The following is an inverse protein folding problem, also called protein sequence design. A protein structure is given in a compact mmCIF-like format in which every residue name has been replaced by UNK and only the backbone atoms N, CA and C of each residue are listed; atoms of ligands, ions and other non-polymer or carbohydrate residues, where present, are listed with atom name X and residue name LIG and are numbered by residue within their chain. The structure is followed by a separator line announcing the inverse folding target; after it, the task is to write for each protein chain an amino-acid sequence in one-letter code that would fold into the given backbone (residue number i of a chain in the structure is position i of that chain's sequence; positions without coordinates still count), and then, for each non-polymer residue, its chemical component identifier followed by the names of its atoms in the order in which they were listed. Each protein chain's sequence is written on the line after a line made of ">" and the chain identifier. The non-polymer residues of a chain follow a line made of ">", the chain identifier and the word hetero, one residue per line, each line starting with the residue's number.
data_IF_873959571599
#
_entry.id   IF_873959571599
#
_cell.length_a   1.000
_cell.length_b   1.000
_cell.length_c   1.000
_cell.angle_alpha   90.00
_cell.angle_beta   90.00
_cell.angle_gamma   90.00
#
_symmetry.space_group_name_H-M   'P 1'
#
loop_
_entity.id
_entity.type
_entity.pdbx_description
1 polymer ?
#
# COMPACT_ATOMS: atom_id res chain seq x y z
N UNK A 1 -2.88 30.90 2.49
CA UNK A 1 -4.23 30.87 2.46
C UNK A 1 -4.26 30.05 0.81
N UNK A 2 -3.90 29.06 1.17
CA UNK A 2 -4.04 27.81 0.25
C UNK A 2 -5.43 27.59 -0.20
N UNK A 3 -6.16 27.63 -1.16
CA UNK A 3 -8.02 27.48 -1.32
C UNK A 3 -7.77 26.03 -2.35
N UNK A 4 -8.97 25.07 -0.98
CA UNK A 4 -9.38 23.80 -1.54
C UNK A 4 -10.11 24.21 -3.29
N UNK A 5 -10.14 23.80 -4.35
CA UNK A 5 -10.72 24.29 -5.15
C UNK A 5 -11.85 22.66 -5.31
N UNK A 6 -12.99 23.00 -5.49
CA UNK A 6 -14.05 21.99 -5.61
C UNK A 6 -14.29 22.15 -7.33
N UNK A 7 -13.70 21.35 -7.96
CA UNK A 7 -14.44 21.48 -9.45
C UNK A 7 -15.59 20.56 -9.39
N UNK A 8 -16.73 21.07 -9.86
CA UNK A 8 -17.76 20.38 -10.02
C UNK A 8 -17.31 20.02 -11.55
N UNK A 9 -16.76 19.55 -12.39
CA UNK A 9 -16.46 19.39 -13.46
C UNK A 9 -17.71 18.29 -14.59
N UNK A 10 -18.18 19.38 -15.20
CA UNK A 10 -19.21 18.61 -16.39
C UNK A 10 -18.17 18.51 -17.68
N UNK A 11 -17.49 17.76 -17.41
CA UNK A 11 -16.20 17.28 -18.72
C UNK A 11 -16.55 16.43 -19.54
N UNK A 12 -17.68 16.75 -20.71
CA UNK A 12 -17.23 15.76 -21.87
C UNK A 12 -16.21 14.68 -21.88
N UNK A 13 -16.64 13.74 -21.50
CA UNK A 13 -15.53 12.24 -21.41
C UNK A 13 -15.39 12.01 -22.75
N UNK A 14 -13.93 12.33 -23.36
CA UNK A 14 -13.52 11.91 -24.45
C UNK A 14 -13.12 10.52 -24.04
N UNK A 15 -13.62 9.31 -24.24
CA UNK A 15 -13.34 8.02 -24.22
C UNK A 15 -12.38 7.73 -25.82
N UNK A 16 -11.44 7.33 -25.30
CA UNK A 16 -10.16 6.99 -26.04
C UNK A 16 -10.65 5.71 -26.76
N UNK A 17 -10.18 6.03 -28.26
CA UNK A 17 -10.66 4.88 -29.04
C UNK A 17 -9.82 3.19 -28.39
N UNK A 18 -10.56 2.52 -28.27
CA UNK A 18 -10.39 1.35 -27.84
C UNK A 18 -9.37 0.50 -28.42
N UNK A 19 -7.77 0.20 -28.61
CA UNK A 19 -7.26 -0.47 -29.42
C UNK A 19 -7.71 -1.71 -29.93
N UNK A 20 -7.77 -2.43 -31.36
CA UNK A 20 -8.67 -3.52 -31.49
C UNK A 20 -7.19 -4.66 -31.42
N UNK A 21 -7.75 -4.87 -30.34
CA UNK A 21 -6.58 -6.24 -29.37
C UNK A 21 -7.38 -6.68 -28.05
N UNK A 22 -8.17 -6.75 -27.54
CA UNK A 22 -8.53 -6.86 -26.47
C UNK A 22 -8.12 -7.42 -25.33
N UNK A 23 -6.93 -7.65 -25.13
CA UNK A 23 -6.27 -8.26 -23.86
C UNK A 23 -7.31 -7.91 -22.97
N UNK A 24 -8.07 -8.84 -22.50
CA UNK A 24 -8.88 -8.71 -21.44
C UNK A 24 -7.80 -8.37 -19.81
N UNK A 25 -7.63 -6.91 -18.84
CA UNK A 25 -7.16 -6.94 -18.04
C UNK A 25 -7.53 -7.80 -16.89
N UNK A 26 -5.69 -8.57 -16.61
CA UNK A 26 -5.86 -9.33 -15.09
C UNK A 26 -6.75 -9.23 -14.37
N UNK A 27 -7.74 -10.06 -14.05
CA UNK A 27 -8.49 -9.85 -12.31
C UNK A 27 -7.35 -9.64 -11.36
N UNK A 28 -6.33 -10.28 -11.34
CA UNK A 28 -5.65 -9.97 -9.85
C UNK A 28 -4.43 -10.52 -10.64
N UNK A 29 -3.14 -9.48 -9.70
CA UNK A 29 -2.23 -9.70 -10.35
C UNK A 29 -1.51 -9.61 -9.10
N UNK A 30 -0.29 -10.56 -8.82
CA UNK A 30 0.47 -10.46 -7.87
C UNK A 30 1.63 -9.71 -7.70
N UNK A 31 2.42 -9.65 -6.53
CA UNK A 31 3.73 -8.63 -6.59
C UNK A 31 5.32 -9.19 -7.34
N UNK A 32 5.62 -8.54 -7.52
CA UNK A 32 6.94 -8.36 -8.71
C UNK A 32 8.30 -8.42 -7.50
N UNK A 33 9.22 -8.92 -8.01
CA UNK A 33 10.46 -9.27 -7.29
C UNK A 33 11.17 -7.86 -6.66
N UNK A 34 10.78 -6.89 -8.38
CA UNK A 34 11.64 -5.34 -7.72
C UNK A 34 10.42 -4.33 -7.58
N UNK A 35 9.73 -5.10 -6.45
CA UNK A 35 8.78 -4.09 -6.00
C UNK A 35 9.51 -2.82 -4.67
N UNK A 36 10.28 -3.39 -3.90
CA UNK A 36 10.65 -2.68 -3.02
C UNK A 36 11.71 -1.62 -3.56
N UNK A 37 12.51 -2.07 -4.63
CA UNK A 37 13.58 -1.31 -5.45
C UNK A 37 12.96 -0.12 -5.96
N UNK A 38 11.68 -0.24 -6.83
CA UNK A 38 11.19 0.90 -7.43
C UNK A 38 10.37 1.26 -6.48
N UNK A 39 9.64 1.09 -5.46
CA UNK A 39 9.45 2.10 -4.20
C UNK A 39 10.21 2.78 -3.61
N UNK A 40 11.45 2.53 -3.34
CA UNK A 40 12.73 2.78 -3.04
C UNK A 40 13.21 4.15 -3.48
N UNK A 41 13.26 3.91 -4.83
CA UNK A 41 13.59 5.31 -6.52
C UNK A 41 12.57 6.08 -6.39
N UNK A 42 10.99 5.56 -6.02
CA UNK A 42 9.97 6.85 -6.32
C UNK A 42 10.03 7.58 -4.88
N UNK A 43 10.42 6.65 -4.16
CA UNK A 43 10.36 7.62 -2.69
C UNK A 43 11.49 8.82 -2.85
N UNK A 44 12.72 8.69 -2.94
CA UNK A 44 13.83 9.18 -3.48
C UNK A 44 13.32 10.48 -3.98
N UNK A 45 12.92 10.05 -5.22
CA UNK A 45 12.31 11.42 -6.45
C UNK A 45 11.06 12.22 -5.48
N UNK A 46 10.28 11.87 -4.87
CA UNK A 46 9.35 12.52 -3.83
C UNK A 46 10.38 12.81 -2.68
N UNK A 47 11.67 12.81 -2.23
CA UNK A 47 12.08 13.80 -1.29
C UNK A 47 12.08 15.27 -1.74
N UNK A 48 12.72 15.31 -3.29
CA UNK A 48 12.83 16.26 -3.85
C UNK A 48 11.85 17.35 -4.10
N UNK A 49 9.97 16.26 -4.72
CA UNK A 49 9.27 16.98 -4.99
C UNK A 49 8.45 17.49 -3.59
N UNK A 50 8.24 17.02 -2.45
CA UNK A 50 7.87 17.31 -1.26
C UNK A 50 8.71 17.74 -0.17
N UNK A 51 9.30 19.03 -0.27
CA UNK A 51 10.72 19.83 0.84
C UNK A 51 9.88 19.17 2.39
N UNK A 52 8.81 19.63 2.41
CA UNK A 52 8.07 19.42 4.00
C UNK A 52 8.01 17.92 4.43
N UNK A 53 8.15 16.87 3.81
CA UNK A 53 8.46 15.32 4.63
C UNK A 53 10.04 14.83 4.09
N UNK A 54 10.82 15.76 3.51
CA UNK A 54 11.90 15.34 3.13
C UNK A 54 12.75 14.39 4.36
N UNK A 55 13.11 14.49 5.01
CA UNK A 55 13.51 13.50 6.40
C UNK A 55 12.67 12.64 6.24
N UNK A 56 11.27 12.55 6.43
CA UNK A 56 10.85 11.29 6.68
C UNK A 56 10.54 10.12 5.68
N UNK A 57 10.24 10.85 3.86
CA UNK A 57 10.91 10.39 2.67
C UNK A 57 12.05 9.84 2.70
N UNK A 58 13.14 10.23 2.84
CA UNK A 58 13.84 10.21 2.85
C UNK A 58 14.47 8.31 4.00
N UNK A 59 14.13 8.70 5.14
CA UNK A 59 13.77 7.71 5.99
C UNK A 59 13.29 6.30 5.42
N UNK A 60 11.79 6.55 4.88
CA UNK A 60 11.03 5.43 4.19
C UNK A 60 11.76 5.04 2.85
N UNK A 61 12.85 5.64 1.96
CA UNK A 61 13.37 5.26 1.36
C UNK A 61 14.41 4.33 1.50
N UNK A 62 14.77 4.52 2.63
CA UNK A 62 15.98 3.76 3.10
C UNK A 62 15.78 2.27 3.68
N UNK A 63 13.97 2.64 4.41
CA UNK A 63 13.42 1.49 4.34
C UNK A 63 13.08 0.32 3.63
N UNK A 64 12.52 1.18 2.44
CA UNK A 64 12.26 0.54 1.14
C UNK A 64 13.60 -0.55 0.75
N UNK A 65 14.34 0.02 0.63
CA UNK A 65 15.57 -0.38 0.05
C UNK A 65 16.09 -1.50 1.08
N UNK A 66 15.86 -1.35 2.26
CA UNK A 66 16.30 -2.50 3.84
C UNK A 66 15.62 -3.31 3.06
N UNK A 67 14.01 -3.75 2.81
CA UNK A 67 13.41 -4.63 2.49
C UNK A 67 13.32 -5.31 1.34
N UNK A 68 14.00 -4.42 0.29
CA UNK A 68 14.66 -5.14 -0.83
C UNK A 68 15.87 -6.12 -0.89
N UNK A 69 16.76 -4.85 0.01
CA UNK A 69 18.16 -6.28 0.16
C UNK A 69 17.46 -7.48 1.01
N UNK A 70 16.25 -7.43 2.18
CA UNK A 70 16.24 -8.51 2.78
C UNK A 70 15.20 -9.39 2.11
N UNK A 71 14.29 -8.99 1.31
CA UNK A 71 13.68 -9.77 0.03
C UNK A 71 14.40 -10.68 -0.41
N UNK A 72 16.10 -10.02 -1.41
CA UNK A 72 16.70 -10.59 -2.36
C UNK A 72 17.71 -11.67 -2.02
N UNK A 73 18.51 -11.37 -0.55
CA UNK A 73 19.36 -11.58 0.02
C UNK A 73 19.08 -12.86 1.10
N UNK A 74 17.97 -12.80 1.79
CA UNK A 74 17.76 -13.41 2.63
C UNK A 74 17.08 -14.57 2.50
N UNK A 75 17.52 -15.61 2.85
CA UNK A 75 16.31 -17.21 2.69
C UNK A 75 15.55 -17.24 3.87
N UNK A 76 14.48 -17.32 4.03
CA UNK A 76 13.46 -17.74 5.35
C UNK A 76 13.78 -18.96 5.77
N UNK A 77 13.34 -18.68 6.89
CA UNK A 77 13.68 -19.99 8.27
C UNK A 77 12.89 -21.13 7.38
N UNK A 78 11.31 -20.43 7.62
CA UNK A 78 10.28 -21.30 7.16
C UNK A 78 9.58 -21.43 5.74
N UNK A 79 9.27 -22.17 4.94
CA UNK A 79 8.43 -22.23 3.63
C UNK A 79 7.50 -22.75 3.67
N UNK A 80 6.50 -22.10 2.98
CA UNK A 80 5.53 -23.30 2.98
C UNK A 80 5.31 -25.15 1.68
N UNK A 81 4.72 -26.28 2.57
CA UNK A 81 4.96 -26.91 1.14
C UNK A 81 4.47 -26.87 -0.31
N UNK A 82 5.17 -27.53 -1.34
CA UNK A 82 4.56 -26.90 -2.62
C UNK A 82 3.25 -27.07 -2.46
N UNK A 83 2.32 -27.73 -2.21
CA UNK A 83 0.56 -27.91 -2.26
C UNK A 83 -0.05 -27.10 -1.24
N UNK A 84 0.71 -26.28 -0.27
CA UNK A 84 0.09 -25.53 1.16
C UNK A 84 -1.16 -24.83 0.76
N UNK A 85 -1.31 -24.38 -0.76
CA UNK A 85 -2.23 -23.77 -0.94
C UNK A 85 -3.20 -23.98 -2.06
N UNK A 86 -3.18 -25.08 -2.39
CA UNK A 86 -3.65 -25.71 -3.68
C UNK A 86 -5.62 -25.45 -3.10
N UNK A 87 -5.93 -26.30 -1.72
CA UNK A 87 -6.82 -26.32 -1.04
C UNK A 87 -7.60 -24.96 -1.05
N UNK A 88 -7.11 -23.78 -0.77
CA UNK A 88 -7.43 -22.47 -0.82
C UNK A 88 -8.07 -21.79 -1.88
N UNK A 89 -7.05 -21.68 -3.58
CA UNK A 89 -7.22 -21.67 -4.29
C UNK A 89 -8.42 -22.19 -4.94
N UNK A 90 -8.45 -24.02 -5.01
CA UNK A 90 -9.66 -24.47 -5.37
C UNK A 90 -10.58 -23.69 -4.80
N UNK A 91 -10.79 -23.22 -3.40
CA UNK A 91 -11.65 -22.56 -2.85
C UNK A 91 -12.12 -21.65 -3.06
N UNK A 92 -11.36 -20.76 -3.68
CA UNK A 92 -11.57 -19.08 -3.31
C UNK A 92 -11.00 -18.35 -2.18
N UNK A 93 -10.89 -19.26 -1.28
CA UNK A 93 -10.23 -18.91 0.02
C UNK A 93 -8.78 -17.87 -0.11
N UNK A 94 -8.35 -16.51 0.48
CA UNK A 94 -7.41 -16.01 0.42
C UNK A 94 -5.53 -17.16 1.05
N UNK A 95 -5.09 -17.62 -0.06
CA UNK A 95 -3.76 -18.77 0.14
C UNK A 95 -2.79 -17.77 1.23
N UNK A 96 -2.80 -16.92 1.40
CA UNK A 96 -1.62 -16.44 2.27
C UNK A 96 -2.57 -15.47 3.89
N UNK A 97 -3.76 -15.75 4.08
CA UNK A 97 -4.52 -15.39 5.42
C UNK A 97 -3.52 -14.99 6.40
N UNK A 98 -3.54 -13.36 6.51
CA UNK A 98 -2.65 -13.02 7.47
C UNK A 98 -2.38 -13.26 9.01
N UNK A 99 -3.91 -13.91 8.95
CA UNK A 99 -4.21 -14.30 11.17
C UNK A 99 -3.74 -15.32 10.84
N UNK A 100 -3.62 -16.50 10.05
CA UNK A 100 -2.96 -17.45 9.86
C UNK A 100 -2.32 -17.83 9.77
N UNK A 101 -0.94 -17.37 8.88
CA UNK A 101 -0.06 -17.35 8.65
C UNK A 101 1.18 -16.77 9.66
N UNK A 102 0.82 -15.59 10.00
CA UNK A 102 1.39 -14.84 10.94
C UNK A 102 2.40 -15.97 12.39
N UNK A 103 2.15 -16.52 12.68
CA UNK A 103 3.15 -17.49 13.77
C UNK A 103 4.42 -18.61 12.90
N UNK A 104 3.65 -18.96 11.43
CA UNK A 104 4.81 -19.52 10.78
C UNK A 104 5.70 -19.37 9.92
N UNK A 105 5.23 -17.49 9.77
CA UNK A 105 6.26 -17.04 8.93
C UNK A 105 7.21 -15.96 9.86
N UNK A 106 8.40 -16.12 9.56
CA UNK A 106 10.01 -15.74 9.93
C UNK A 106 9.85 -14.30 9.94
N UNK A 107 8.67 -13.57 9.83
CA UNK A 107 8.83 -11.76 9.76
C UNK A 107 9.93 -11.34 10.99
N UNK A 108 9.94 -12.35 11.98
CA UNK A 108 11.13 -11.50 13.05
C UNK A 108 12.00 -11.62 12.42
N UNK A 109 12.74 -12.23 12.18
CA UNK A 109 14.30 -12.28 11.45
C UNK A 109 14.79 -11.32 9.93
N UNK A 110 13.18 -10.89 9.19
CA UNK A 110 13.11 -10.53 8.25
C UNK A 110 13.10 -9.05 9.10
N UNK A 111 12.80 -8.89 10.44
CA UNK A 111 12.70 -7.34 10.64
C UNK A 111 14.32 -7.00 11.50
N UNK A 112 15.04 -8.12 11.96
CA UNK A 112 16.37 -8.13 12.19
C UNK A 112 16.99 -7.59 10.99
N UNK A 113 17.07 -8.29 10.12
CA UNK A 113 17.82 -8.01 8.91
C UNK A 113 17.40 -6.60 8.41
N UNK A 114 16.27 -5.99 8.24
CA UNK A 114 15.91 -4.55 8.06
C UNK A 114 16.81 -3.95 8.89
N UNK A 115 16.65 -3.85 10.24
CA UNK A 115 17.22 -2.84 11.19
C UNK A 115 19.08 -2.96 11.06
N UNK A 116 19.59 -4.34 10.61
CA UNK A 116 21.00 -4.39 10.31
C UNK A 116 21.87 -3.49 9.35
N UNK A 117 20.61 -3.48 8.10
CA UNK A 117 21.13 -3.07 7.12
C UNK A 117 20.67 -1.36 7.67
N UNK A 118 19.65 -0.95 8.19
CA UNK A 118 19.49 0.45 8.15
C UNK A 118 20.32 1.04 9.25
N UNK A 119 21.42 0.17 10.07
CA UNK A 119 22.37 0.78 11.36
C UNK A 119 23.19 1.82 10.68
N UNK A 120 23.53 1.48 9.63
CA UNK A 120 24.49 1.94 8.83
C UNK A 120 24.12 3.13 8.09
N UNK A 121 22.94 3.76 8.59
CA UNK A 121 22.20 4.63 6.98
C UNK A 121 21.19 6.07 8.06
N UNK A 122 21.14 5.48 9.33
CA UNK A 122 20.28 6.15 10.39
C UNK A 122 21.34 7.22 10.85
N UNK A 123 20.34 8.24 11.32
CA UNK A 123 20.98 9.46 12.07
C UNK A 123 20.58 9.14 13.55
N UNK A 124 21.12 10.24 14.24
CA UNK A 124 20.96 10.07 15.82
C UNK A 124 19.60 9.82 16.19
N UNK A 125 18.36 10.73 15.40
CA UNK A 125 17.11 10.49 15.97
C UNK A 125 16.37 9.55 15.60
N UNK A 126 16.93 8.51 14.76
CA UNK A 126 16.27 6.92 14.45
C UNK A 126 16.69 6.19 14.76
N UNK A 127 18.20 6.27 15.13
CA UNK A 127 18.41 5.30 15.97
C UNK A 127 17.63 4.73 17.69
N UNK A 128 17.21 5.07 18.52
CA UNK A 128 16.24 4.71 18.91
C UNK A 128 15.14 3.74 19.00
N UNK A 129 14.62 4.15 17.91
CA UNK A 129 13.25 3.29 17.06
C UNK A 129 14.04 2.37 17.10
N UNK A 130 15.77 1.89 16.07
CA UNK A 130 15.86 0.54 15.82
C UNK A 130 16.40 -0.46 17.47
N UNK A 131 17.42 0.53 18.36
CA UNK A 131 17.93 0.06 19.52
C UNK A 131 16.36 -0.62 20.41
N UNK A 132 15.35 0.10 20.33
CA UNK A 132 14.11 -0.49 21.03
C UNK A 132 13.40 -1.56 20.65
N UNK A 133 13.51 -1.73 18.94
CA UNK A 133 12.75 -3.01 18.59
C UNK A 133 13.72 -4.20 18.98
N UNK A 134 15.30 -3.92 18.89
CA UNK A 134 16.17 -5.10 19.15
C UNK A 134 15.95 -5.46 20.64
N UNK A 135 15.97 -4.44 21.42
CA UNK A 135 15.78 -4.98 23.10
C UNK A 135 14.51 -5.57 23.44
N UNK A 136 13.45 -5.44 22.21
CA UNK A 136 11.84 -5.82 22.47
C UNK A 136 12.18 -7.42 22.55
N UNK A 137 11.48 -8.29 23.48
CA UNK A 137 11.34 -9.32 23.49
C UNK A 137 10.32 -10.12 22.12
N UNK A 138 10.36 -11.30 21.46
CA UNK A 138 9.88 -11.91 20.83
C UNK A 138 8.20 -11.39 20.52
N UNK A 139 7.59 -11.66 21.69
CA UNK A 139 5.89 -11.24 22.37
C UNK A 139 5.80 -9.84 22.46
N UNK A 140 6.15 -9.07 22.62
CA UNK A 140 6.12 -7.73 22.18
C UNK A 140 6.49 -7.14 20.79
N UNK A 141 7.31 -7.75 19.82
CA UNK A 141 7.19 -7.67 18.66
C UNK A 141 6.50 -7.92 18.16
N UNK A 142 5.88 -9.52 18.31
CA UNK A 142 4.33 -9.99 18.03
C UNK A 142 3.32 -9.17 18.23
N UNK A 143 3.27 -8.90 19.49
CA UNK A 143 1.85 -7.71 19.75
C UNK A 143 1.64 -6.46 18.70
N UNK A 144 2.77 -5.59 18.62
CA UNK A 144 2.94 -4.87 17.55
C UNK A 144 2.27 -5.29 16.11
N UNK A 145 3.33 -6.23 15.80
CA UNK A 145 2.81 -7.34 14.42
C UNK A 145 1.30 -7.12 14.38
N UNK A 146 0.46 -7.94 15.30
CA UNK A 146 -0.62 -8.22 15.19
C UNK A 146 -1.84 -6.50 15.47
N UNK A 147 -1.23 -5.40 15.75
CA UNK A 147 -1.95 -4.28 16.06
C UNK A 147 -1.64 -3.77 14.51
N UNK A 148 -0.99 -3.94 13.58
CA UNK A 148 -0.24 -3.68 12.24
C UNK A 148 -0.72 -4.06 11.32
N UNK A 149 -1.42 -5.65 11.49
CA UNK A 149 -2.21 -6.41 10.52
C UNK A 149 -3.50 -6.48 10.89
N UNK A 150 -3.94 -6.34 11.67
CA UNK A 150 -5.63 -5.43 11.93
C UNK A 150 -5.69 -4.04 12.30
N UNK A 151 -4.82 -3.40 11.53
CA UNK A 151 -5.10 -1.83 11.16
C UNK A 151 -5.29 -0.95 12.50
N UNK A 152 -4.43 -1.63 13.80
CA UNK A 152 -4.97 0.08 15.02
C UNK A 152 -4.06 0.20 15.08
N UNK A 153 -3.87 1.70 15.74
CA UNK A 153 -3.26 2.16 16.23
C UNK A 153 -2.32 1.91 16.96
N UNK A 154 -2.22 0.78 17.67
CA UNK A 154 -1.34 0.30 18.79
C UNK A 154 -1.42 1.82 20.49
N UNK A 155 -0.71 1.26 20.92
CA UNK A 155 -0.28 2.00 22.04
C UNK A 155 0.84 3.67 21.48
N UNK A 156 0.51 4.72 22.01
CA UNK A 156 1.14 5.69 21.72
C UNK A 156 2.80 5.62 22.08
N UNK A 157 3.37 4.90 23.21
CA UNK A 157 4.15 5.03 23.17
C UNK A 157 5.37 4.10 22.18
N UNK A 158 4.55 3.23 21.65
CA UNK A 158 5.40 1.83 20.41
C UNK A 158 4.77 2.27 19.18
N UNK A 159 4.08 3.08 18.80
CA UNK A 159 3.14 3.39 17.69
C UNK A 159 4.33 3.90 16.55
N UNK A 160 5.03 4.21 17.37
CA UNK A 160 6.22 4.97 16.33
C UNK A 160 7.24 3.95 15.42
N UNK A 161 7.12 2.89 16.48
CA UNK A 161 7.74 1.28 16.29
C UNK A 161 7.56 0.30 15.43
N UNK A 162 6.22 0.50 14.99
CA UNK A 162 5.52 0.21 13.99
C UNK A 162 5.29 -0.31 12.86
N UNK A 163 5.78 1.10 12.37
CA UNK A 163 5.98 1.03 10.79
C UNK A 163 7.37 0.25 10.05
N UNK A 164 8.06 -0.20 10.83
CA UNK A 164 9.34 -0.72 10.94
C UNK A 164 9.37 -2.45 10.82
N UNK A 165 8.19 -2.69 11.94
CA UNK A 165 7.35 -4.20 12.34
C UNK A 165 6.69 -4.49 10.96
N UNK A 166 5.66 -3.42 10.46
CA UNK A 166 5.26 -3.48 8.99
C UNK A 166 5.98 -3.81 7.71
N UNK A 167 7.06 -2.94 7.82
CA UNK A 167 8.41 -3.23 6.51
C UNK A 167 9.06 -4.79 6.60
N UNK A 168 8.81 -5.52 7.52
CA UNK A 168 8.88 -7.06 7.70
C UNK A 168 8.36 -7.59 7.31
N UNK A 169 6.88 -7.26 7.53
CA UNK A 169 5.51 -8.14 7.10
C UNK A 169 5.27 -7.89 5.83
N UNK A 170 5.52 -6.75 5.55
CA UNK A 170 5.11 -6.64 3.97
C UNK A 170 6.19 -7.39 3.45
N UNK A 171 7.80 -7.52 3.49
CA UNK A 171 8.64 -8.05 3.16
C UNK A 171 8.23 -9.84 2.89
N UNK A 172 7.91 -10.61 4.68
CA UNK A 172 7.32 -12.15 4.44
C UNK A 172 6.24 -11.91 3.68
N UNK A 173 5.41 -11.15 3.31
CA UNK A 173 4.28 -11.54 2.58
C UNK A 173 4.58 -11.25 0.99
N UNK A 174 5.72 -10.29 0.77
CA UNK A 174 5.81 -10.43 -0.67
C UNK A 174 6.43 -11.34 -1.02
N UNK A 175 7.52 -12.00 0.03
CA UNK A 175 7.88 -13.33 -0.15
C UNK A 175 7.17 -14.60 -0.48
N UNK A 176 5.90 -14.46 -0.04
CA UNK A 176 4.97 -16.05 0.19
C UNK A 176 4.36 -15.28 -1.54
N UNK A 177 3.89 -14.27 -1.71
CA UNK A 177 2.97 -13.97 -2.79
C UNK A 177 3.87 -14.62 -4.17
N UNK A 178 5.09 -14.21 -3.97
CA UNK A 178 6.56 -14.55 -5.39
C UNK A 178 6.14 -16.06 -5.37
N UNK A 179 5.89 -16.25 -4.06
CA UNK A 179 6.01 -18.25 -4.21
C UNK A 179 4.70 -18.97 -4.31
N UNK A 180 3.66 -17.97 -4.85
CA UNK A 180 2.55 -18.71 -5.47
C UNK A 180 2.45 -18.96 -6.63
N UNK A 181 1.89 -20.46 -7.04
CA UNK A 181 1.92 -20.69 -8.40
C UNK A 181 0.99 -20.10 -9.34
N UNK A 182 0.46 -19.44 -9.22
CA UNK A 182 -0.91 -18.54 -9.73
C UNK A 182 -1.70 -17.94 -8.63
N UNK A 183 -1.61 -16.70 -9.18
CA UNK A 183 -2.65 -15.42 -8.60
C UNK A 183 -4.11 -16.47 -8.51
N UNK A 184 -4.94 -15.89 -6.78
CA UNK A 184 -6.35 -17.02 -6.98
C UNK A 184 -7.05 -15.59 -7.62
N UNK A 185 -8.74 -16.42 -7.53
CA UNK A 185 -9.66 -15.66 -8.65
C UNK A 185 -9.86 -14.09 -8.12
N UNK A 186 -10.68 -13.41 -8.89
CA UNK A 186 -11.51 -12.22 -8.35
C UNK A 186 -12.19 -12.43 -6.64
N UNK A 187 -12.29 -11.12 -5.55
CA UNK A 187 -12.41 -11.54 -4.48
C UNK A 187 -14.21 -11.82 -4.86
N UNK A 188 -14.98 -12.40 -4.10
CA UNK A 188 -16.32 -12.29 -3.80
C UNK A 188 -17.14 -10.37 -3.79
N UNK A 189 -18.16 -10.29 -4.25
CA UNK A 189 -18.63 -9.22 -3.78
C UNK A 189 -18.65 -8.25 -2.29
N UNK A 190 -18.76 -9.58 -1.52
CA UNK A 190 -18.92 -9.12 0.28
C UNK A 190 -17.43 -8.55 0.19
N UNK A 191 -16.40 -9.18 -0.24
CA UNK A 191 -15.17 -9.35 0.52
C UNK A 191 -14.21 -8.22 -0.44
N UNK A 192 -14.80 -7.77 -1.53
CA UNK A 192 -14.08 -6.90 -2.38
C UNK A 192 -12.84 -5.79 -2.22
N UNK A 193 -13.17 -5.37 -0.55
CA UNK A 193 -12.31 -4.33 -0.29
C UNK A 193 -11.39 -4.87 0.69
N UNK A 194 -11.17 -6.40 0.53
CA UNK A 194 -9.98 -7.11 1.13
C UNK A 194 -9.07 -8.11 -0.13
N UNK A 195 -7.57 -8.03 0.26
CA UNK A 195 -6.93 -8.85 -0.82
C UNK A 195 -7.28 -10.07 -0.97
N UNK A 196 -7.39 -10.55 -2.26
CA UNK A 196 -8.04 -11.88 -2.56
C UNK A 196 -7.00 -12.66 -2.05
N UNK A 197 -5.51 -12.12 -1.77
CA UNK A 197 -4.36 -13.53 -1.68
C UNK A 197 -4.38 -13.07 -0.05
N UNK A 198 -3.99 -12.45 0.60
CA UNK A 198 -3.93 -12.41 2.14
C UNK A 198 -4.82 -11.91 2.99
N UNK A 199 -5.87 -11.13 2.42
CA UNK A 199 -6.87 -11.00 3.60
C UNK A 199 -7.11 -9.11 3.21
N UNK A 200 -5.44 -8.78 4.00
CA UNK A 200 -5.46 -6.90 4.62
C UNK A 200 -6.20 -6.41 3.45
N UNK A 201 -6.73 -5.13 4.10
CA UNK A 201 -7.10 -3.97 3.45
C UNK A 201 -6.06 -3.23 2.21
N UNK A 202 -6.21 -2.63 1.20
CA UNK A 202 -5.86 -1.90 0.31
C UNK A 202 -5.12 -0.41 0.69
N UNK A 203 -4.36 0.06 0.41
CA UNK A 203 -3.61 1.17 0.75
C UNK A 203 -4.29 2.08 0.15
N UNK A 204 -3.92 1.73 -1.18
CA UNK A 204 -4.67 2.65 -1.98
C UNK A 204 -5.25 2.02 -3.20
N UNK A 205 -5.69 2.77 -3.97
CA UNK A 205 -6.11 2.17 -5.65
C UNK A 205 -5.02 2.07 -6.45
N UNK A 206 -4.44 2.07 -7.54
CA UNK A 206 -3.81 2.35 -8.85
C UNK A 206 -4.52 2.41 -10.33
N UNK A 207 -4.21 3.19 -10.96
CA UNK A 207 -4.85 3.48 -12.48
C UNK A 207 -3.61 3.12 -13.48
N UNK A 208 -3.23 2.19 -14.08
CA UNK A 208 -2.48 1.76 -14.88
C UNK A 208 -2.25 2.16 -16.02
N UNK A 209 -1.26 2.21 -16.79
CA UNK A 209 -0.97 2.91 -18.11
C UNK A 209 -0.29 2.06 -18.96
N UNK A 210 0.27 0.88 -18.64
CA UNK A 210 0.25 -0.06 -19.27
C UNK A 210 -0.26 -0.56 -20.19
N UNK A 211 0.03 -1.08 -21.54
CA UNK A 211 -0.66 -1.49 -22.64
C UNK A 211 -2.13 -2.10 -22.39
N UNK A 212 -2.05 -3.63 -21.51
CA UNK A 212 -2.79 -4.59 -21.53
C UNK A 212 -3.30 -4.20 -19.61
N UNK A 213 -3.48 -3.10 -19.49
CA UNK A 213 -3.93 -2.60 -17.85
C UNK A 213 -4.59 -0.98 -18.35
N UNK A 214 -3.90 -0.33 -19.42
CA UNK A 214 -4.20 0.76 -19.63
C UNK A 214 -5.95 1.52 -19.44
N UNK A 215 -6.01 2.72 -18.43
CA UNK A 215 -7.22 3.29 -17.70
C UNK A 215 -7.72 2.40 -16.54
N UNK A 216 -7.02 1.07 -16.44
CA UNK A 216 -7.68 -0.07 -15.82
C UNK A 216 -7.74 0.25 -14.64
N UNK A 217 -8.77 0.17 -13.37
CA UNK A 217 -7.76 0.29 -11.81
C UNK A 217 -8.10 -0.94 -10.71
N UNK A 218 -7.03 -1.10 -10.20
CA UNK A 218 -6.78 -1.89 -9.17
C UNK A 218 -6.67 -1.27 -7.74
N UNK A 219 -7.43 -2.36 -6.92
CA UNK A 219 -6.69 -1.87 -5.98
C UNK A 219 -5.23 -2.53 -5.17
N UNK A 220 -4.92 -2.18 -4.53
CA UNK A 220 -3.18 -2.40 -4.26
C UNK A 220 -3.40 -2.85 -2.55
N UNK A 221 -3.21 -4.34 -1.85
CA UNK A 221 -2.76 -4.46 -0.86
C UNK A 221 -1.65 -3.66 -0.38
N UNK A 222 -2.10 -3.46 0.94
CA UNK A 222 -0.92 -2.75 2.05
C UNK A 222 0.18 -4.34 2.69
N UNK A 223 0.13 -4.85 2.24
CA UNK A 223 0.64 -6.34 2.90
C UNK A 223 1.57 -6.75 2.00
N UNK A 224 0.72 -7.80 0.96
CA UNK A 224 1.47 -8.30 -0.02
C UNK A 224 1.64 -7.97 -1.30
N UNK A 225 1.20 -6.37 -1.62
CA UNK A 225 1.37 -6.06 -2.79
C UNK A 225 0.77 -6.72 -3.77
N UNK A 226 -0.02 -7.51 -3.57
CA UNK A 226 -1.16 -8.22 -4.47
C UNK A 226 -2.49 -7.18 -5.35
N UNK A 227 -2.47 -6.98 -6.57
CA UNK A 227 -3.42 -6.09 -6.91
C UNK A 227 -4.89 -6.76 -7.39
N UNK A 228 -5.80 -5.86 -7.21
CA UNK A 228 -7.07 -7.01 -8.01
C UNK A 228 -7.94 -5.49 -8.75
N UNK A 229 -8.75 -6.15 -9.58
CA UNK A 229 -8.99 -5.75 -10.57
C UNK A 229 -10.57 -5.11 -9.85
N UNK A 230 -11.27 -3.69 -9.62
CA UNK A 230 -12.48 -3.08 -9.13
C UNK A 230 -12.90 -2.14 -10.34
N UNK A 231 -14.04 -2.21 -10.93
CA UNK A 231 -14.51 -1.01 -11.66
C UNK A 231 -14.17 0.53 -11.04
N UNK A 232 -13.69 1.30 -12.15
CA UNK A 232 -13.37 2.62 -12.02
C UNK A 232 -15.20 3.60 -11.38
N UNK A 233 -16.22 2.99 -11.89
CA UNK A 233 -17.52 3.55 -11.21
C UNK A 233 -18.27 3.59 -10.46
N UNK A 234 -16.79 2.23 -9.12
CA UNK A 234 -17.51 1.88 -8.14
C UNK A 234 -16.84 2.05 -7.05
N UNK A 235 -17.43 2.70 -5.96
CA UNK A 235 -16.98 2.90 -4.27
C UNK A 235 -16.35 1.75 -3.70
N UNK A 236 -14.94 1.59 -3.47
CA UNK A 236 -14.57 0.44 -3.06
C UNK A 236 -14.82 -0.61 -1.77
N UNK A 237 -16.01 0.51 -1.13
CA UNK A 237 -16.26 0.56 0.15
C UNK A 237 -17.69 -0.39 -0.15
N UNK A 238 -18.63 0.53 -0.38
CA UNK A 238 -19.98 0.66 -0.59
C UNK A 238 -20.55 0.22 -1.82
N UNK A 239 -20.03 -0.03 -2.82
CA UNK A 239 -20.20 0.28 -4.55
C UNK A 239 -20.94 1.35 -5.56
N UNK A 240 -21.26 2.19 -4.07
CA UNK A 240 -21.98 3.68 -4.70
C UNK A 240 -21.30 3.90 -6.08
N UNK A 241 -21.92 4.73 -7.21
CA UNK A 241 -21.10 5.23 -8.12
C UNK A 241 -21.12 6.59 -8.26
N UNK A 242 -21.77 7.29 -6.95
CA UNK A 242 -21.64 8.83 -6.18
C UNK A 242 -20.13 8.76 -5.89
N UNK A 243 -19.03 9.09 -6.68
CA UNK A 243 -17.84 9.29 -6.37
C UNK A 243 -17.38 10.93 -6.98
N UNK A 244 -16.45 11.32 -6.02
CA UNK A 244 -16.26 12.31 -5.99
C UNK A 244 -14.62 12.22 -6.26
N UNK A 245 -13.47 13.32 -6.75
CA UNK A 245 -12.47 13.13 -6.96
C UNK A 245 -11.46 14.20 -6.44
N UNK A 246 -10.73 14.50 -5.29
CA UNK A 246 -10.21 15.88 -5.12
C UNK A 246 -8.59 15.63 -5.27
N UNK A 247 -8.22 16.37 -5.51
CA UNK A 247 -6.47 16.62 -5.57
C UNK A 247 -5.95 18.00 -4.63
N UNK A 248 -4.53 17.94 -4.72
CA UNK A 248 -3.93 18.75 -3.79
C UNK A 248 -3.31 19.28 -5.51
N UNK A 249 -3.46 20.50 -5.86
CA UNK A 249 -3.58 21.05 -7.55
C UNK A 249 -2.42 22.11 -6.96
N UNK A 250 -1.31 22.09 -7.89
CA UNK A 250 -0.38 23.23 -7.76
C UNK A 250 -0.92 24.67 -8.58
N UNK A 251 -0.28 25.70 -8.81
CA UNK A 251 -0.19 26.90 -8.72
C UNK A 251 -0.64 27.56 -10.26
N UNK A 252 -0.75 26.25 -11.26
CA UNK A 252 -1.42 26.58 -12.29
C UNK A 252 -2.48 25.48 -12.45
N UNK A 253 -2.75 24.96 -11.02
CA UNK A 253 -4.45 24.10 -11.41
C UNK A 253 -3.90 22.89 -12.11
N UNK A 254 -2.84 22.29 -12.02
CA UNK A 254 -2.45 20.67 -12.16
C UNK A 254 -2.31 20.23 -10.96
N UNK A 255 -2.39 18.65 -10.77
CA UNK A 255 -2.74 17.83 -9.45
C UNK A 255 -0.86 17.78 -9.31
N UNK A 256 -0.71 18.29 -8.22
CA UNK A 256 0.68 18.32 -7.57
C UNK A 256 1.64 17.01 -7.22
N UNK A 257 1.32 15.86 -6.92
CA UNK A 257 1.12 14.43 -7.18
C UNK A 257 0.70 13.74 -7.77
N UNK A 258 0.71 12.79 -8.69
CA UNK A 258 -0.01 11.52 -9.32
C UNK A 258 -1.18 10.74 -8.18
N UNK A 259 -1.63 11.34 -7.51
CA UNK A 259 -2.30 10.79 -6.26
C UNK A 259 -3.61 11.82 -6.41
N UNK A 260 -4.71 11.14 -6.26
CA UNK A 260 -6.37 12.01 -5.95
C UNK A 260 -6.78 11.21 -4.85
N UNK A 261 -7.84 11.32 -4.13
CA UNK A 261 -8.63 10.73 -2.99
C UNK A 261 -10.18 10.65 -4.34
N UNK A 262 -10.15 9.31 -4.19
CA UNK A 262 -11.54 8.89 -4.45
C UNK A 262 -12.24 8.76 -3.43
N UNK A 263 -13.25 9.84 -3.31
CA UNK A 263 -14.44 9.76 -2.06
C UNK A 263 -15.69 9.75 -2.30
N UNK A 264 -16.71 9.25 -1.42
CA UNK A 264 -17.81 8.57 -1.67
C UNK A 264 -18.77 9.47 -1.09
N UNK A 265 -20.03 9.97 -1.70
CA UNK A 265 -21.00 10.91 -1.05
C UNK A 265 -22.09 9.83 -0.87
N UNK A 266 -22.03 8.91 -0.72
CA UNK A 266 -23.13 7.60 0.00
C UNK A 266 -22.53 7.28 1.17
N UNK A 267 -21.04 6.18 1.36
CA UNK A 267 -21.09 5.98 2.77
C UNK A 267 -19.79 6.86 3.42
N UNK A 268 -19.55 8.16 2.97
CA UNK A 268 -18.70 9.09 3.31
C UNK A 268 -16.97 8.43 3.10
N UNK A 269 -17.05 7.35 3.11
CA UNK A 269 -15.39 6.65 2.92
C UNK A 269 -14.61 7.50 1.66
N UNK A 270 -13.43 7.62 1.83
CA UNK A 270 -12.37 7.82 1.04
C UNK A 270 -11.40 6.96 0.77
N UNK A 271 -10.62 7.07 -0.43
CA UNK A 271 -9.59 5.85 -0.93
C UNK A 271 -8.34 6.53 -1.59
N UNK A 272 -7.32 6.72 -1.70
CA UNK A 272 -6.10 7.86 -2.27
C UNK A 272 -6.09 6.24 -3.62
N UNK A 273 -6.14 7.33 -5.24
CA UNK A 273 -6.07 6.79 -6.46
C UNK A 273 -4.35 7.30 -6.55
N UNK A 274 -3.33 6.13 -7.26
CA UNK A 274 -2.20 6.69 -7.89
C UNK A 274 -2.58 6.84 -9.38
N UNK A 275 -2.17 7.79 -9.90
CA UNK A 275 -2.32 7.60 -11.27
C UNK A 275 -0.95 7.39 -12.08
N UNK A 276 -1.21 5.98 -12.60
CA UNK A 276 0.33 6.28 -13.51
C UNK A 276 0.51 6.74 -14.97
N UNK A 277 -1.01 6.85 -15.24
CA UNK A 277 -1.02 7.92 -16.55
C UNK A 277 -0.23 9.48 -16.20
N UNK A 278 -0.51 10.12 -14.91
CA UNK A 278 -0.01 10.98 -14.63
C UNK A 278 1.32 11.11 -14.59
N UNK A 279 2.02 10.08 -14.26
CA UNK A 279 3.66 9.46 -13.71
C UNK A 279 3.77 8.11 -13.72
N UNK A 280 4.28 7.11 -14.75
CA UNK A 280 4.49 6.28 -14.87
C UNK A 280 5.19 5.37 -14.00
N UNK A 281 5.95 6.25 -13.19
CA UNK A 281 6.40 5.41 -11.72
C UNK A 281 5.61 5.89 -10.30
N UNK A 282 4.35 6.18 -10.17
CA UNK A 282 3.58 6.45 -9.66
C UNK A 282 3.67 4.72 -8.41
N UNK A 283 4.03 4.95 -6.97
CA UNK A 283 3.61 3.49 -6.11
C UNK A 283 3.03 4.32 -4.83
N UNK A 284 2.10 3.18 -4.88
CA UNK A 284 0.18 3.49 -4.16
C UNK A 284 0.77 3.77 -2.54
N UNK A 285 2.15 2.92 -1.90
CA UNK A 285 2.73 3.28 -0.77
C UNK A 285 2.94 4.38 -0.83
N UNK A 286 4.39 5.02 -1.91
CA UNK A 286 5.11 5.99 -1.49
C UNK A 286 4.51 7.48 -1.86
N UNK A 287 3.57 7.73 -2.99
CA UNK A 287 2.79 8.47 -3.14
C UNK A 287 1.97 8.83 -2.45
N UNK A 288 1.61 7.76 -1.59
CA UNK A 288 0.26 7.25 -0.67
C UNK A 288 0.93 8.68 1.03
N UNK A 289 2.53 8.29 1.31
CA UNK A 289 3.34 9.03 2.29
C UNK A 289 3.03 9.84 1.66
N UNK A 290 3.62 10.55 0.43
CA UNK A 290 4.27 12.12 -0.13
C UNK A 290 2.42 12.75 -0.23
N UNK A 291 1.32 12.16 0.43
CA UNK A 291 0.21 13.01 -0.08
C UNK A 291 -0.67 13.17 1.55
N UNK A 292 0.24 13.34 2.31
CA UNK A 292 -0.74 13.33 3.73
C UNK A 292 -1.30 14.61 3.98
N UNK A 293 -0.27 15.59 3.13
CA UNK A 293 -1.57 16.95 3.32
C UNK A 293 -3.05 16.70 2.54
N UNK A 294 -3.03 15.71 1.75
CA UNK A 294 -4.56 15.61 1.29
C UNK A 294 -5.21 14.61 2.01
N UNK A 295 -4.71 13.74 3.27
CA UNK A 295 -5.75 12.95 4.23
C UNK A 295 -5.75 14.59 5.13
N UNK A 296 -5.04 15.38 5.66
CA UNK A 296 -5.48 16.23 6.24
C UNK A 296 -6.36 17.72 6.31
N UNK A 297 -6.21 17.65 4.81
CA UNK A 297 -7.43 18.43 3.56
C UNK A 297 -8.73 18.10 3.95
N UNK A 298 -8.56 16.89 3.70
CA UNK A 298 -10.36 15.84 4.11
C UNK A 298 -10.59 15.08 5.86
N UNK A 299 -9.98 15.38 6.52
CA UNK A 299 -10.02 15.44 8.03
C UNK A 299 -10.46 16.70 8.47
N UNK A 300 -9.89 17.84 8.01
CA UNK A 300 -10.69 18.87 8.12
C UNK A 300 -12.11 19.55 8.31
N UNK A 301 -12.05 19.12 6.31
CA UNK A 301 -13.90 18.97 6.41
C UNK A 301 -14.00 18.33 7.13
N UNK A 302 -14.10 17.16 7.90
CA UNK A 302 -14.87 16.33 8.82
C UNK A 302 -15.96 15.35 8.29
N UNK A 303 -15.90 15.44 6.49
CA UNK A 303 -16.90 15.06 5.76
C UNK A 303 -16.43 13.68 5.13
N UNK A 304 -15.62 13.14 5.27
CA UNK A 304 -15.01 11.87 4.82
C UNK A 304 -13.90 10.82 5.52
N UNK A 305 -14.08 9.68 5.95
CA UNK A 305 -13.40 8.63 6.51
C UNK A 305 -12.26 7.91 5.60
N UNK A 306 -10.96 7.91 6.44
CA UNK A 306 -10.18 6.93 5.09
C UNK A 306 -10.46 5.26 5.67
N UNK A 307 -10.53 4.66 3.91
CA UNK A 307 -11.01 3.45 4.32
C UNK A 307 -9.92 2.51 4.05
N UNK A 308 -9.26 3.35 3.47
CA UNK A 308 -7.36 2.23 3.21
C UNK A 308 -6.61 2.29 4.11
N UNK A 309 -5.61 1.57 4.55
CA UNK A 309 -4.89 1.24 5.76
C UNK A 309 -3.24 1.23 4.90
N UNK A 310 -2.40 2.55 5.40
CA UNK A 310 -0.88 2.38 4.92
C UNK A 310 -0.19 2.33 6.25
N UNK A 311 0.35 0.83 6.23
CA UNK A 311 0.89 0.47 8.08
C UNK A 311 2.45 0.47 8.25
N UNK A 312 2.91 1.84 6.90
CA UNK A 312 4.38 2.59 6.99
C UNK A 312 4.17 4.04 7.68
N UNK A 313 2.49 4.50 7.80
CA UNK A 313 2.34 5.79 8.35
C UNK A 313 0.47 5.19 9.12
N UNK A 314 1.21 5.30 10.59
CA UNK A 314 0.41 4.72 11.46
C UNK A 314 0.05 6.07 12.39
N UNK A 315 -1.35 6.65 12.01
CA UNK A 315 -1.50 7.92 12.99
C UNK A 315 -2.49 7.60 14.30
N UNK A 316 -2.11 8.05 15.16
CA UNK A 316 -3.04 8.17 15.94
C UNK A 316 -4.89 8.43 16.22
N UNK A 317 -5.30 7.87 16.66
CA UNK A 317 -7.06 7.96 17.13
C UNK A 317 -6.72 9.48 18.06
#
# INVERSE_FOLDING_TARGET
>A
MTGASRKESEGQHNFGSVPSGIMQAPEVVLAEAKLFSKRALRLRELVEQVPALDEFLAFMARVAQAQHLVLSEREPAWRPAPDAFDAALQHGMPPLGHQALRRDVDWQADLLGILDSLELHVGERQRPLLDNLRGMSEEQRAALAEDVLEARPGDEATRGLMPLVAAALQVAWVRLALSLPKPPGKPDPQARGLCPCCGALPVASVIHSERHRSGVRYLHCSLCATEWHLERVKCSECESPKLVYLSLDDEKGKPFLPVQAEACNECHGYLKVAQRELHGRADPVADDLASLALDLLLAEKGEYERVGYNPLLIVGG
#
